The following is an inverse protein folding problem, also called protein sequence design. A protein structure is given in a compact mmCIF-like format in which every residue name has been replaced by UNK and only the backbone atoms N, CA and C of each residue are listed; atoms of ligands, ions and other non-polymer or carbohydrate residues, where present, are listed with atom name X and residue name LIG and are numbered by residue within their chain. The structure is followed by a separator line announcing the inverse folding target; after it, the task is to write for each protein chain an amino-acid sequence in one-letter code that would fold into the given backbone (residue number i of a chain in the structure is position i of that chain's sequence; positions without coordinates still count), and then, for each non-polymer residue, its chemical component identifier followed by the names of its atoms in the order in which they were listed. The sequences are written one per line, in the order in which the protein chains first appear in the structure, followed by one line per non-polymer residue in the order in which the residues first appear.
data_IF_396645906638
#
_entry.id   IF_396645906638
#
_cell.length_a   1.000
_cell.length_b   1.000
_cell.length_c   1.000
_cell.angle_alpha   90.00
_cell.angle_beta   90.00
_cell.angle_gamma   90.00
#
_symmetry.space_group_name_H-M   'P 1'
#
loop_
_entity.id
_entity.type
_entity.pdbx_description
1 polymer ?
#
# COMPACT_ATOMS: atom_id res chain seq x y z
N UNK A 1 -15.51 -8.64 12.02
CA UNK A 1 -14.15 -9.16 12.34
C UNK A 1 -13.21 -8.47 11.75
N UNK A 2 -13.12 -7.67 10.93
CA UNK A 2 -12.04 -6.82 10.25
C UNK A 2 -12.67 -5.01 10.69
N UNK A 3 -11.34 -4.48 11.57
CA UNK A 3 -11.77 -3.25 10.82
C UNK A 3 -10.59 -2.36 10.49
N UNK A 4 -11.20 -1.48 9.84
CA UNK A 4 -9.98 -0.83 8.75
C UNK A 4 -9.92 1.02 9.45
N UNK A 5 -8.97 1.34 9.75
CA UNK A 5 -8.78 2.90 9.55
C UNK A 5 -8.01 3.77 8.08
N UNK A 6 -8.60 4.77 7.51
CA UNK A 6 -7.29 5.56 6.84
C UNK A 6 -6.38 6.85 7.55
N UNK A 7 -5.96 7.13 6.91
CA UNK A 7 -4.71 7.55 7.46
C UNK A 7 -5.10 9.14 8.11
N UNK A 8 -6.39 10.01 7.58
CA UNK A 8 -7.39 10.95 8.10
C UNK A 8 -8.34 10.22 8.98
N UNK A 9 -8.42 9.18 9.35
CA UNK A 9 -9.14 8.53 10.74
C UNK A 9 -10.70 8.19 10.16
N UNK A 10 -10.64 8.38 8.85
CA UNK A 10 -11.87 7.99 8.02
C UNK A 10 -11.86 5.80 8.41
N UNK A 11 -13.30 5.15 8.05
CA UNK A 11 -13.38 4.05 9.01
C UNK A 11 -14.09 3.58 7.36
N UNK A 12 -13.16 2.94 6.54
CA UNK A 12 -13.79 1.88 5.54
C UNK A 12 -14.20 0.86 6.33
N UNK A 13 -15.31 -0.18 5.27
CA UNK A 13 -15.45 -1.48 5.43
C UNK A 13 -14.19 -2.03 5.41
N UNK A 14 -13.12 -1.97 4.67
CA UNK A 14 -12.06 -2.96 4.26
C UNK A 14 -10.76 -1.59 3.79
N UNK A 15 -9.59 -2.22 3.76
CA UNK A 15 -8.54 -1.02 2.79
C UNK A 15 -8.72 -0.75 1.52
N UNK A 16 -9.77 -1.17 0.85
CA UNK A 16 -10.02 -0.79 -0.36
C UNK A 16 -11.76 0.02 -0.57
N UNK A 17 -12.19 -0.09 0.70
CA UNK A 17 -13.63 0.96 0.41
C UNK A 17 -13.73 2.43 0.31
N UNK A 18 -14.66 2.67 -0.07
CA UNK A 18 -15.22 3.70 0.04
C UNK A 18 -15.31 3.91 2.07
N UNK A 19 -14.79 4.95 2.54
CA UNK A 19 -15.20 5.26 3.79
C UNK A 19 -16.66 5.57 4.25
N UNK A 20 -17.30 5.17 5.04
CA UNK A 20 -18.32 5.72 6.02
C UNK A 20 -18.59 7.30 6.38
N UNK A 21 -19.25 8.01 7.17
CA UNK A 21 -19.55 8.85 7.35
C UNK A 21 -18.38 8.97 9.17
N UNK A 22 -18.63 7.97 9.60
CA UNK A 22 -17.82 7.91 10.87
C UNK A 22 -16.32 7.45 10.46
N UNK A 23 -15.83 8.32 11.75
CA UNK A 23 -14.21 8.46 11.76
C UNK A 23 -13.68 8.25 13.20
N UNK A 24 -12.31 8.36 13.12
CA UNK A 24 -11.88 8.26 14.61
C UNK A 24 -11.64 9.68 15.59
N UNK A 25 -12.13 10.56 14.51
CA UNK A 25 -11.64 11.96 14.55
C UNK A 25 -13.31 12.43 15.44
N UNK A 26 -13.93 11.73 15.32
CA UNK A 26 -15.37 11.74 16.19
C UNK A 26 -15.94 10.92 17.13
N UNK A 27 -15.18 9.92 16.90
CA UNK A 27 -15.03 8.55 17.57
C UNK A 27 -13.87 8.64 18.77
N UNK A 28 -14.41 8.42 20.51
CA UNK A 28 -13.23 8.08 21.58
C UNK A 28 -12.54 6.75 21.39
N UNK A 29 -13.26 5.58 20.93
CA UNK A 29 -12.94 4.52 22.10
C UNK A 29 -13.15 3.74 19.83
N UNK A 30 -12.43 2.55 20.03
CA UNK A 30 -12.44 1.57 18.79
C UNK A 30 -13.56 0.50 19.20
N UNK A 31 -14.26 0.52 19.97
CA UNK A 31 -15.48 -0.17 20.17
C UNK A 31 -16.86 0.18 19.95
N UNK A 32 -16.90 1.66 19.88
CA UNK A 32 -18.14 2.52 19.54
C UNK A 32 -17.47 2.62 17.89
N UNK A 33 -16.08 2.97 17.57
CA UNK A 33 -16.47 2.86 16.03
C UNK A 33 -16.71 1.50 15.64
N UNK A 34 -16.22 0.37 16.11
CA UNK A 34 -16.47 -0.78 15.54
C UNK A 34 -18.23 -1.16 15.00
N UNK A 35 -19.02 -0.51 15.95
CA UNK A 35 -20.21 -0.73 16.28
C UNK A 35 -20.78 0.52 16.21
N UNK A 36 -20.51 1.57 14.87
CA UNK A 36 -20.71 2.38 14.76
C UNK A 36 -22.24 2.35 13.77
N UNK A 37 -23.14 3.12 12.82
CA UNK A 37 -24.60 2.63 12.61
C UNK A 37 -23.95 1.96 10.94
N UNK A 38 -23.24 3.13 10.70
CA UNK A 38 -22.84 2.79 8.94
C UNK A 38 -22.63 1.27 9.08
N UNK A 39 -21.36 1.18 9.81
CA UNK A 39 -21.09 -0.42 9.97
C UNK A 39 -21.95 -1.50 10.35
N UNK A 40 -22.81 -1.16 10.90
CA UNK A 40 -23.65 -2.28 11.45
C UNK A 40 -24.88 -2.59 10.27
N UNK A 41 -25.04 -1.50 9.53
CA UNK A 41 -26.46 -1.70 8.14
C UNK A 41 -25.17 -2.15 7.24
N UNK A 42 -23.83 -2.15 6.79
CA UNK A 42 -23.25 -2.64 6.03
C UNK A 42 -22.79 -4.23 6.47
N UNK A 43 -22.79 -4.58 7.66
CA UNK A 43 -23.23 -5.67 8.12
C UNK A 43 -24.10 -6.98 7.72
N UNK A 44 -25.32 -5.87 8.22
CA UNK A 44 -26.76 -6.70 8.21
C UNK A 44 -26.15 -6.85 6.38
N UNK A 45 -26.53 -5.86 5.57
CA UNK A 45 -26.66 -5.62 4.18
C UNK A 45 -26.08 -7.03 3.59
N UNK A 46 -24.65 -7.03 3.79
CA UNK A 46 -23.63 -8.54 3.71
C UNK A 46 -23.93 -9.61 3.70
N UNK A 47 -24.58 -9.74 5.14
CA UNK A 47 -25.03 -10.96 5.40
C UNK A 47 -26.42 -10.91 5.15
N UNK A 48 -27.02 -10.62 4.81
CA UNK A 48 -28.36 -10.95 3.35
C UNK A 48 -28.05 -11.34 1.62
N UNK A 49 -26.90 -10.95 1.59
CA UNK A 49 -26.40 -10.61 0.23
C UNK A 49 -26.78 -9.00 -0.62
N UNK A 50 -27.13 -8.56 0.19
CA UNK A 50 -27.21 -7.20 -0.42
C UNK A 50 -26.04 -6.34 -0.88
N UNK A 51 -26.07 -5.64 -1.81
CA UNK A 51 -24.91 -4.55 -2.35
C UNK A 51 -24.83 -3.56 -1.63
N UNK A 52 -23.61 -3.20 -1.43
CA UNK A 52 -23.63 -1.79 -0.33
C UNK A 52 -22.25 -1.53 -1.02
N UNK A 53 -22.59 0.24 -1.25
CA UNK A 53 -22.03 1.40 -2.16
C UNK A 53 -20.57 1.12 -1.68
N UNK A 54 -20.23 1.40 -0.44
CA UNK A 54 -18.76 1.23 0.25
C UNK A 54 -17.61 0.06 -0.53
N UNK A 55 -18.49 -1.02 -1.36
CA UNK A 55 -17.94 -2.27 -1.83
C UNK A 55 -18.25 -2.25 -3.48
N UNK A 56 -18.67 -0.74 -4.23
CA UNK A 56 -18.71 -0.53 -5.26
C UNK A 56 -17.81 -0.74 -6.06
N UNK A 57 -16.52 -0.44 -6.34
CA UNK A 57 -14.97 -0.91 -7.24
C UNK A 57 -15.14 -2.75 -6.80
N UNK A 58 -15.43 -3.42 -5.54
CA UNK A 58 -15.02 -4.85 -6.15
C UNK A 58 -16.51 -5.67 -7.19
N UNK A 59 -17.51 -4.77 -7.25
CA UNK A 59 -18.81 -5.22 -8.04
C UNK A 59 -18.34 -4.84 -9.23
N UNK A 60 -18.15 -4.08 -9.20
CA UNK A 60 -17.42 -3.29 -10.80
C UNK A 60 -16.75 -4.79 -11.13
N UNK A 61 -15.22 -4.95 -10.45
CA UNK A 61 -14.55 -5.68 -10.89
C UNK A 61 -14.87 -7.36 -10.92
N UNK A 62 -16.06 -7.75 -10.39
CA UNK A 62 -16.60 -9.54 -10.41
C UNK A 62 -17.72 -8.70 -11.78
N UNK A 63 -17.93 -7.76 -12.22
CA UNK A 63 -19.16 -7.72 -13.55
C UNK A 63 -18.38 -7.79 -14.28
N UNK A 64 -17.11 -7.08 -14.48
CA UNK A 64 -16.23 -7.50 -15.73
C UNK A 64 -15.12 -9.09 -15.43
N UNK A 65 -15.69 -10.12 -14.75
CA UNK A 65 -15.33 -11.19 -14.79
C UNK A 65 -13.66 -10.97 -13.59
N UNK A 66 -13.05 -10.20 -13.01
CA UNK A 66 -11.97 -10.27 -12.51
C UNK A 66 -12.35 -10.95 -10.88
N UNK A 67 -11.37 -11.78 -10.64
CA UNK A 67 -11.30 -11.77 -9.04
C UNK A 67 -11.03 -10.63 -7.92
N UNK A 68 -12.21 -10.08 -7.40
CA UNK A 68 -12.44 -8.71 -6.69
C UNK A 68 -11.67 -8.75 -5.42
N UNK A 69 -11.14 -7.84 -4.90
CA UNK A 69 -9.73 -7.80 -3.21
C UNK A 69 -10.88 -8.19 -2.54
N UNK A 70 -12.27 -8.23 -2.71
CA UNK A 70 -13.48 -8.73 -1.66
C UNK A 70 -13.62 -10.25 -1.62
N UNK A 71 -13.44 -10.54 -2.89
CA UNK A 71 -13.87 -12.22 -3.13
C UNK A 71 -12.31 -12.77 -2.38
N UNK A 72 -11.26 -12.37 -2.92
CA UNK A 72 -10.01 -13.08 -2.62
C UNK A 72 -9.67 -12.68 -1.07
N UNK A 73 -10.19 -11.25 -0.18
CA UNK A 73 -9.97 -11.49 0.88
C UNK A 73 -10.82 -12.07 1.77
N UNK A 74 -12.55 -12.53 1.35
CA UNK A 74 -12.92 -13.10 1.93
C UNK A 74 -12.39 -14.83 1.57
N UNK A 75 -11.91 -15.27 0.71
CA UNK A 75 -11.69 -16.77 0.77
C UNK A 75 -10.36 -16.86 1.51
N UNK A 76 -10.08 -15.99 1.89
CA UNK A 76 -8.20 -15.85 2.50
C UNK A 76 -8.62 -15.78 3.63
N UNK A 77 -9.40 -14.59 4.06
CA UNK A 77 -9.65 -14.56 5.92
C UNK A 77 -10.35 -15.69 6.24
N UNK A 78 -11.48 -16.68 5.72
CA UNK A 78 -12.34 -17.70 5.54
C UNK A 78 -11.37 -19.15 5.52
N UNK A 79 -10.35 -18.91 5.05
CA UNK A 79 -9.56 -20.08 5.53
C UNK A 79 -8.82 -20.70 6.26
N UNK A 80 -8.45 -19.03 6.67
CA UNK A 80 -7.20 -18.97 7.64
C UNK A 80 -7.95 -18.51 9.19
N UNK A 81 -9.72 -18.45 9.52
CA UNK A 81 -10.32 -18.29 10.32
C UNK A 81 -11.32 -18.43 10.61
N UNK A 82 -11.44 -19.63 9.83
CA UNK A 82 -13.13 -20.41 9.57
C UNK A 82 -13.71 -20.19 10.90
N UNK A 83 -13.53 -20.66 12.01
CA UNK A 83 -13.99 -20.85 13.59
C UNK A 83 -14.24 -20.00 14.08
N UNK A 84 -13.31 -18.54 13.74
CA UNK A 84 -13.60 -17.21 14.83
C UNK A 84 -14.53 -16.53 13.53
N UNK A 85 -14.34 -16.61 12.29
CA UNK A 85 -15.54 -16.28 11.58
C UNK A 85 -17.19 -16.41 11.54
N UNK A 86 -17.12 -17.84 11.98
CA UNK A 86 -18.49 -18.95 11.97
C UNK A 86 -18.65 -18.13 13.59
N UNK A 87 -18.05 -18.29 14.62
CA UNK A 87 -18.45 -17.40 15.99
C UNK A 87 -18.92 -16.38 15.70
N UNK A 88 -18.25 -15.54 15.13
CA UNK A 88 -18.81 -13.89 14.59
C UNK A 88 -19.68 -14.34 13.99
N UNK A 89 -20.24 -14.59 12.97
CA UNK A 89 -21.50 -14.77 12.11
C UNK A 89 -22.79 -15.13 13.36
N UNK A 90 -22.41 -15.99 14.29
CA UNK A 90 -23.39 -16.04 15.53
C UNK A 90 -23.72 -15.06 16.71
N UNK A 91 -22.71 -14.23 16.70
CA UNK A 91 -22.45 -12.67 17.35
C UNK A 91 -23.22 -11.50 16.75
N UNK A 92 -23.53 -11.96 15.68
CA UNK A 92 -24.46 -10.56 14.99
C UNK A 92 -25.57 -10.27 15.59
N UNK A 93 -26.36 -9.20 15.77
CA UNK A 93 -27.22 -8.86 16.30
C UNK A 93 -28.07 -8.67 14.97
N UNK A 94 -29.64 -8.30 15.37
CA UNK A 94 -30.15 -8.21 14.00
C UNK A 94 -30.19 -7.29 13.70
N UNK A 95 -29.86 -6.22 14.50
CA UNK A 95 -29.91 -4.79 13.94
C UNK A 95 -27.95 -4.28 13.42
N UNK A 96 -27.38 -5.53 13.40
CA UNK A 96 -26.09 -5.47 12.41
C UNK A 96 -25.11 -5.19 13.99
N UNK A 97 -25.63 -5.24 15.51
CA UNK A 97 -23.94 -5.02 16.37
C UNK A 97 -23.72 -6.49 16.11
N UNK A 98 -22.45 -6.27 16.60
CA UNK A 98 -21.13 -7.20 16.61
C UNK A 98 -21.08 -7.25 18.33
N UNK A 99 -21.49 -8.38 18.70
CA UNK A 99 -21.18 -8.77 20.00
C UNK A 99 -19.67 -8.80 20.64
N UNK A 100 -19.01 -9.25 19.56
CA UNK A 100 -17.48 -9.49 19.84
C UNK A 100 -16.63 -8.57 19.15
N UNK A 101 -15.15 -8.29 19.87
CA UNK A 101 -14.01 -7.50 19.37
C UNK A 101 -13.77 -8.26 17.76
N UNK A 102 -13.45 -6.67 16.86
CA UNK A 102 -12.95 -7.33 15.83
C UNK A 102 -11.51 -8.22 16.16
N UNK A 103 -11.27 -9.15 15.36
CA UNK A 103 -9.75 -9.52 15.51
C UNK A 103 -8.54 -9.82 14.45
N UNK A 104 -9.34 -8.47 13.45
CA UNK A 104 -8.19 -8.21 12.74
C UNK A 104 -8.53 -6.33 12.39
N UNK A 105 -7.25 -6.03 12.55
CA UNK A 105 -7.08 -4.50 12.39
C UNK A 105 -6.48 -4.08 11.47
N UNK A 106 -6.89 -3.33 10.38
CA UNK A 106 -5.66 -2.89 10.29
C UNK A 106 -5.69 -1.21 9.81
N UNK A 107 -4.87 -0.63 10.67
CA UNK A 107 -4.38 0.92 11.16
C UNK A 107 -3.80 1.39 10.36
N UNK A 108 -4.10 2.86 9.41
CA UNK A 108 -3.09 3.49 9.22
C UNK A 108 -2.71 4.68 9.56
N UNK A 109 -1.78 4.83 10.73
CA UNK A 109 -1.71 5.63 12.04
C UNK A 109 -1.33 6.58 11.35
N UNK A 110 -1.94 7.86 10.82
CA UNK A 110 -1.56 9.21 10.30
C UNK A 110 -1.12 9.05 9.15
N UNK A 111 -0.49 10.39 8.68
CA UNK A 111 0.23 10.86 7.47
C UNK A 111 1.81 11.05 7.63
N UNK A 112 2.14 10.72 9.29
CA UNK A 112 3.67 11.20 9.08
C UNK A 112 4.51 10.44 8.55
N UNK A 113 5.25 10.94 7.60
CA UNK A 113 6.05 9.67 6.87
C UNK A 113 7.41 10.70 6.68
N UNK A 114 8.75 10.27 5.93
CA UNK A 114 10.04 10.90 5.99
C UNK A 114 10.24 11.15 4.36
N UNK A 115 9.06 10.44 3.58
CA UNK A 115 9.21 10.42 1.84
C UNK A 115 7.86 10.98 1.54
N UNK A 116 8.25 11.74 0.07
CA UNK A 116 7.12 12.00 -0.73
C UNK A 116 7.19 11.16 -1.65
N UNK A 117 6.75 10.10 -2.03
CA UNK A 117 6.33 9.09 -3.33
C UNK A 117 5.88 9.85 -4.20
N UNK A 118 5.77 9.47 -5.38
CA UNK A 118 5.40 10.06 -6.75
C UNK A 118 3.77 9.33 -6.65
N UNK A 119 3.62 8.44 -6.31
CA UNK A 119 1.68 8.16 -6.58
C UNK A 119 1.19 8.15 -4.70
N UNK A 120 2.08 8.97 -3.78
CA UNK A 120 1.43 9.47 -2.79
C UNK A 120 1.06 11.28 -2.62
N UNK A 121 0.16 11.35 -1.76
CA UNK A 121 -0.39 12.71 -1.37
C UNK A 121 -0.22 13.22 0.22
N UNK A 122 -0.37 14.44 0.08
CA UNK A 122 -1.05 15.07 1.73
C UNK A 122 -1.43 14.40 2.17
N UNK A 123 -2.17 13.49 2.17
CA UNK A 123 -3.24 12.41 2.75
C UNK A 123 -2.12 11.20 3.44
N UNK A 124 -1.28 11.03 2.64
CA UNK A 124 -0.66 9.69 3.40
C UNK A 124 0.93 9.72 3.09
N UNK A 125 1.19 11.30 2.75
CA UNK A 125 2.43 12.00 3.63
C UNK A 125 2.31 12.98 3.71
N UNK A 126 3.15 13.78 5.36
CA UNK A 126 3.07 14.93 5.62
C UNK A 126 4.18 15.59 4.79
N UNK A 127 5.35 14.69 3.90
CA UNK A 127 5.99 15.53 3.25
C UNK A 127 6.10 16.33 2.38
N UNK A 128 4.36 16.02 1.56
CA UNK A 128 4.27 16.65 0.46
C UNK A 128 3.67 18.03 0.46
N UNK A 129 3.03 18.52 1.61
CA UNK A 129 2.41 19.94 2.33
C UNK A 129 3.27 20.76 1.50
N UNK A 130 4.49 20.78 1.32
CA UNK A 130 5.41 21.91 0.76
C UNK A 130 5.45 22.06 -0.90
N UNK A 131 5.96 20.66 -1.28
CA UNK A 131 6.08 20.26 -2.66
C UNK A 131 4.74 20.23 -3.47
N UNK A 132 3.82 19.83 -2.83
CA UNK A 132 2.20 20.40 -3.69
C UNK A 132 1.72 21.51 -4.06
N UNK A 133 2.21 22.58 -2.72
CA UNK A 133 2.15 23.67 -3.66
C UNK A 133 2.65 24.66 -4.42
N UNK A 134 4.01 23.85 -4.35
CA UNK A 134 5.23 24.28 -5.33
C UNK A 134 4.78 23.74 -7.02
N UNK A 135 4.48 22.20 -6.97
CA UNK A 135 3.77 21.61 -8.39
C UNK A 135 2.80 22.63 -8.57
N UNK A 136 1.76 22.75 -8.17
CA UNK A 136 0.62 23.85 -8.43
C UNK A 136 1.27 25.18 -8.99
N UNK A 137 2.36 25.58 -8.58
CA UNK A 137 2.83 27.07 -9.30
C UNK A 137 3.35 26.84 -10.50
N UNK A 138 4.20 25.33 -10.61
CA UNK A 138 4.92 24.87 -12.17
C UNK A 138 4.74 24.47 -13.13
N UNK A 139 3.82 24.02 -12.64
CA UNK A 139 2.33 22.71 -13.68
C UNK A 139 1.63 23.68 -15.01
N UNK A 140 2.16 23.37 -16.05
CA UNK A 140 1.51 23.67 -17.15
C UNK A 140 -0.05 23.16 -17.78
N UNK A 141 -0.09 22.35 -17.34
CA UNK A 141 -1.15 21.02 -17.44
C UNK A 141 -2.82 21.26 -16.48
N UNK A 142 -3.59 21.18 -17.04
CA UNK A 142 -5.01 21.22 -16.58
C UNK A 142 -5.59 20.02 -15.80
N UNK A 143 -5.17 18.70 -16.16
CA UNK A 143 -5.31 17.60 -15.05
C UNK A 143 -4.21 17.53 -14.02
N UNK A 144 -3.27 17.67 -14.26
CA UNK A 144 -1.85 17.88 -13.53
C UNK A 144 -2.79 18.36 -12.05
N UNK A 145 -3.02 20.19 -13.38
CA UNK A 145 -3.66 20.98 -12.03
C UNK A 145 -4.50 20.62 -10.98
N UNK A 146 -5.72 20.40 -11.49
CA UNK A 146 -6.75 19.81 -10.98
C UNK A 146 -6.35 18.90 -9.87
N UNK A 147 -6.05 17.80 -10.52
CA UNK A 147 -5.66 16.58 -9.56
C UNK A 147 -4.90 17.47 -8.16
N UNK A 148 -3.90 18.29 -8.17
CA UNK A 148 -3.49 18.77 -6.88
C UNK A 148 -4.14 19.58 -6.61
N UNK A 149 -4.77 20.88 -6.64
CA UNK A 149 -5.71 21.34 -6.40
C UNK A 149 -6.82 20.80 -5.22
N UNK A 150 -7.09 19.27 -5.66
CA UNK A 150 -8.31 18.97 -4.63
C UNK A 150 -7.45 18.17 -3.87
N UNK A 151 -6.03 17.76 -3.75
CA UNK A 151 -5.63 17.18 -2.56
C UNK A 151 -4.55 17.82 -1.72
N UNK A 152 -4.86 19.23 -2.02
CA UNK A 152 -4.35 20.36 -0.95
C UNK A 152 -4.93 20.75 0.00
N UNK A 153 -6.39 20.80 0.01
CA UNK A 153 -7.11 21.37 0.74
C UNK A 153 -7.62 20.44 1.67
N UNK A 154 -6.71 20.07 2.54
CA UNK A 154 -7.12 18.78 3.56
C UNK A 154 -6.67 19.28 4.79
N UNK A 155 -7.75 18.67 6.23
CA UNK A 155 -7.58 19.43 6.91
C UNK A 155 -6.76 18.56 7.84
N UNK A 156 -5.45 19.43 8.49
CA UNK A 156 -4.29 18.59 8.59
C UNK A 156 -5.22 18.21 10.24
N UNK A 157 -5.61 18.47 11.20
CA UNK A 157 -6.52 18.12 12.01
C UNK A 157 -7.07 16.66 12.23
N UNK A 158 -7.58 16.44 10.97
CA UNK A 158 -7.41 14.96 10.77
C UNK A 158 -6.69 13.97 10.89
N UNK A 159 -5.54 14.03 10.98
CA UNK A 159 -4.38 13.02 11.81
C UNK A 159 -4.05 13.51 13.01
N UNK A 160 -4.80 13.69 13.81
CA UNK A 160 -4.45 14.17 15.17
C UNK A 160 -4.94 12.92 15.99
N UNK A 161 -5.60 12.32 15.37
CA UNK A 161 -6.45 11.38 16.15
C UNK A 161 -5.20 9.81 16.96
N UNK A 162 -4.54 9.61 16.15
CA UNK A 162 -3.01 8.84 16.39
C UNK A 162 -2.51 9.30 17.32
N UNK A 163 -2.74 10.26 17.75
CA UNK A 163 -1.65 11.00 19.23
C UNK A 163 -2.51 10.96 20.36
N UNK A 164 -3.71 10.28 20.22
CA UNK A 164 -4.49 10.35 21.27
C UNK A 164 -4.02 9.10 21.72
N UNK A 165 -4.15 9.36 23.91
CA UNK A 165 -3.53 8.26 24.31
C UNK A 165 -4.55 7.22 24.35
N UNK A 166 -6.32 7.73 24.58
CA UNK A 166 -7.07 6.73 24.33
C UNK A 166 -7.56 5.73 23.32
N UNK A 167 -7.35 5.98 21.82
CA UNK A 167 -6.96 5.22 21.18
C UNK A 167 -6.02 3.86 21.25
N UNK A 168 -4.91 3.95 22.02
CA UNK A 168 -3.69 3.41 22.10
C UNK A 168 -3.97 2.48 23.55
N UNK A 169 -4.71 3.00 24.29
CA UNK A 169 -4.87 2.47 25.56
C UNK A 169 -5.94 1.44 24.83
N UNK A 170 -7.01 1.68 24.33
CA UNK A 170 -8.27 1.08 23.67
C UNK A 170 -7.73 -0.47 23.22
N UNK A 171 -6.58 -0.41 21.94
CA UNK A 171 -6.26 -1.02 20.85
C UNK A 171 -5.46 -1.91 22.35
N UNK A 172 -4.74 -1.16 22.98
CA UNK A 172 -4.08 -2.35 24.15
C UNK A 172 -5.06 -3.72 24.63
N UNK A 173 -6.30 -2.85 24.96
CA UNK A 173 -7.71 -3.86 25.31
C UNK A 173 -8.06 -5.13 24.32
N UNK A 174 -7.73 -4.70 22.97
CA UNK A 174 -7.84 -5.49 22.09
C UNK A 174 -6.92 -6.95 22.18
N UNK A 175 -5.42 -6.06 22.13
CA UNK A 175 -4.54 -7.14 21.91
C UNK A 175 -4.97 -8.68 22.42
N UNK A 176 -5.47 -9.11 23.83
CA UNK A 176 -5.41 -10.10 23.75
C UNK A 176 -5.90 -11.38 23.26
N UNK A 177 -6.90 -10.34 22.16
CA UNK A 177 -7.94 -11.34 21.54
C UNK A 177 -7.87 -11.00 19.71
N UNK A 178 -6.49 -10.14 19.48
CA UNK A 178 -6.27 -9.83 18.04
C UNK A 178 -5.27 -11.43 17.28
N UNK A 179 -5.83 -11.38 16.54
CA UNK A 179 -5.28 -12.60 15.47
C UNK A 179 -4.47 -11.85 14.77
N UNK A 180 -4.80 -10.71 13.47
CA UNK A 180 -3.96 -9.85 12.73
C UNK A 180 -3.66 -8.71 13.45
N UNK A 181 -2.59 -7.87 12.60
CA UNK A 181 -2.46 -6.46 12.70
C UNK A 181 -2.10 -5.94 11.46
N UNK A 182 -2.37 -4.91 10.68
CA UNK A 182 -2.09 -4.40 9.30
C UNK A 182 -1.43 -3.03 9.81
N UNK A 183 -0.25 -3.18 9.68
CA UNK A 183 -0.21 -1.25 10.01
C UNK A 183 0.77 -0.93 8.65
N UNK A 184 -0.23 0.60 8.27
CA UNK A 184 0.37 1.42 7.01
C UNK A 184 -0.02 2.74 7.45
N UNK A 185 -0.03 3.50 6.44
CA UNK A 185 -0.21 4.91 6.06
C UNK A 185 0.89 5.76 5.53
N UNK A 186 1.55 6.42 6.87
CA UNK A 186 2.79 7.11 6.25
C UNK A 186 3.64 6.46 6.45
N UNK A 187 5.05 6.26 7.54
CA UNK A 187 5.71 5.47 8.13
C UNK A 187 5.79 4.78 8.97
N UNK A 188 4.83 3.57 9.62
CA UNK A 188 4.70 3.02 10.61
C UNK A 188 5.88 3.06 11.74
N UNK A 189 6.94 2.71 11.34
CA UNK A 189 8.46 2.13 11.80
C UNK A 189 8.09 3.86 12.77
N UNK A 190 7.59 5.12 12.16
CA UNK A 190 8.21 6.20 12.82
C UNK A 190 7.17 7.11 13.62
N UNK A 191 6.21 6.21 13.52
CA UNK A 191 5.29 6.26 14.93
C UNK A 191 5.67 5.65 16.94
N UNK A 192 6.14 6.49 17.31
CA UNK A 192 6.13 5.84 18.97
C UNK A 192 5.63 5.01 19.14
N UNK A 193 4.18 5.31 19.55
CA UNK A 193 2.61 4.50 20.03
C UNK A 193 2.99 2.83 19.26
N UNK A 194 3.33 2.78 17.92
CA UNK A 194 3.09 1.98 17.56
C UNK A 194 4.61 0.53 17.76
N UNK A 195 5.39 1.66 18.05
CA UNK A 195 6.87 0.58 18.58
C UNK A 195 6.42 0.73 20.25
N UNK A 196 5.94 1.54 20.94
CA UNK A 196 5.35 0.78 22.16
C UNK A 196 4.65 -0.32 22.15
N UNK A 197 3.35 -0.14 21.14
CA UNK A 197 2.55 -0.93 21.32
C UNK A 197 3.02 -2.93 20.77
N UNK A 198 4.17 -2.52 19.83
CA UNK A 198 4.97 -3.93 19.88
C UNK A 198 5.72 -4.06 21.00
N UNK A 199 6.48 -3.73 21.90
CA UNK A 199 7.13 -3.91 22.91
C UNK A 199 5.74 -4.36 23.89
N UNK A 200 4.70 -3.43 24.20
CA UNK A 200 3.73 -4.04 24.83
C UNK A 200 3.38 -5.47 24.77
N UNK A 201 3.04 -5.97 23.25
CA UNK A 201 2.87 -7.37 23.15
C UNK A 201 3.66 -8.19 23.12
N UNK A 202 4.61 -7.78 23.47
CA UNK A 202 6.31 -8.79 23.47
C UNK A 202 6.20 -8.78 25.33
N UNK A 203 6.33 -7.75 26.14
CA UNK A 203 6.02 -7.53 27.39
C UNK A 203 5.04 -8.59 28.38
N UNK A 204 3.76 -8.65 27.44
CA UNK A 204 3.01 -8.79 28.17
C UNK A 204 2.37 -9.98 27.53
N UNK A 205 3.38 -11.09 26.54
CA UNK A 205 3.15 -12.14 25.87
C UNK A 205 2.08 -13.16 24.99
N UNK A 206 1.66 -11.71 24.76
CA UNK A 206 0.55 -11.97 23.30
C UNK A 206 0.98 -12.00 22.15
N UNK A 207 2.60 -11.44 21.49
CA UNK A 207 3.20 -11.70 20.43
C UNK A 207 2.95 -12.82 20.05
N UNK A 208 2.93 -13.91 20.85
CA UNK A 208 3.43 -15.47 20.36
C UNK A 208 1.81 -15.70 19.57
N UNK A 209 0.60 -15.42 19.64
CA UNK A 209 -0.32 -15.49 18.79
C UNK A 209 -0.79 -14.28 17.75
N UNK A 210 -0.13 -13.31 17.85
CA UNK A 210 -0.28 -12.24 16.82
C UNK A 210 0.24 -12.10 15.45
N UNK A 211 -0.26 -12.06 14.28
CA UNK A 211 0.43 -11.89 13.18
C UNK A 211 0.63 -10.64 12.83
N UNK A 212 1.92 -9.47 12.67
CA UNK A 212 1.72 -8.28 12.20
C UNK A 212 2.34 -8.31 10.67
N UNK A 213 1.85 -7.45 9.91
CA UNK A 213 2.28 -6.94 8.93
C UNK A 213 2.56 -4.96 8.90
N UNK A 214 3.90 -4.80 8.13
CA UNK A 214 3.95 -3.62 7.61
C UNK A 214 4.06 -3.17 6.57
N UNK A 215 3.50 -2.53 6.21
CA UNK A 215 4.07 -1.76 5.20
C UNK A 215 4.82 -0.79 5.30
N UNK A 216 5.75 -0.65 4.97
CA UNK A 216 7.05 0.29 5.08
C UNK A 216 7.93 0.81 3.86
N UNK A 217 8.59 1.71 4.28
CA UNK A 217 9.36 2.13 3.27
C UNK A 217 10.70 1.88 3.47
N UNK A 218 11.07 1.03 4.16
CA UNK A 218 11.87 0.10 4.48
C UNK A 218 13.73 0.91 4.34
N UNK A 219 13.19 2.55 4.74
CA UNK A 219 14.69 3.39 4.76
C UNK A 219 14.74 3.58 6.33
N UNK A 220 13.66 3.18 7.79
CA UNK A 220 13.80 3.32 8.98
C UNK A 220 13.31 2.19 9.39
N UNK A 221 13.64 1.32 9.93
CA UNK A 221 13.41 0.18 10.89
C UNK A 221 14.32 0.33 12.52
N UNK A 222 13.72 0.61 13.24
CA UNK A 222 14.12 0.64 14.80
C UNK A 222 15.05 -0.76 14.89
N UNK A 223 16.80 -0.57 15.38
CA UNK A 223 17.00 -1.61 15.70
C UNK A 223 16.63 -2.73 16.56
N UNK A 224 16.32 -2.10 17.74
CA UNK A 224 15.25 -2.38 18.98
C UNK A 224 13.94 -3.52 18.46
N UNK A 225 13.41 -3.22 17.24
CA UNK A 225 12.74 -4.02 16.33
C UNK A 225 12.98 -5.72 16.07
N UNK A 226 14.06 -5.40 15.48
CA UNK A 226 15.17 -6.51 14.85
C UNK A 226 14.94 -7.68 16.27
N UNK A 227 15.37 -7.65 17.47
CA UNK A 227 15.36 -8.04 18.86
C UNK A 227 14.15 -8.84 19.08
N UNK A 228 12.68 -8.11 18.67
CA UNK A 228 11.85 -8.53 18.65
C UNK A 228 10.87 -9.48 17.73
N UNK A 229 11.47 -9.02 16.54
CA UNK A 229 10.91 -10.04 15.43
C UNK A 229 10.48 -11.48 15.70
N UNK A 230 10.90 -12.13 16.62
CA UNK A 230 11.43 -13.60 16.98
C UNK A 230 10.02 -14.26 18.06
N UNK A 231 9.57 -12.77 18.54
CA UNK A 231 8.68 -13.13 19.98
C UNK A 231 7.47 -13.29 19.60
N UNK A 232 7.23 -13.11 18.15
CA UNK A 232 5.75 -12.99 17.16
C UNK A 232 5.47 -14.42 16.77
N UNK A 233 4.06 -14.23 16.56
CA UNK A 233 3.41 -15.72 16.01
C UNK A 233 4.60 -15.82 14.23
N UNK A 234 4.11 -14.57 13.80
CA UNK A 234 4.40 -14.20 12.36
C UNK A 234 4.74 -12.72 12.05
N UNK A 235 6.01 -12.40 11.58
CA UNK A 235 5.95 -11.13 11.44
C UNK A 235 6.32 -10.64 9.62
N UNK A 236 5.36 -9.98 8.93
CA UNK A 236 5.13 -9.50 7.64
C UNK A 236 5.96 -8.51 6.92
N UNK A 237 6.61 -8.45 6.85
CA UNK A 237 7.47 -6.80 5.67
C UNK A 237 7.36 -6.80 4.77
N UNK A 238 6.73 -5.41 4.08
CA UNK A 238 6.28 -5.16 2.82
C UNK A 238 6.77 -3.87 2.49
N UNK A 239 8.01 -4.62 1.70
CA UNK A 239 8.88 -3.09 1.40
C UNK A 239 8.69 -2.68 0.32
N UNK A 240 7.97 -1.46 0.18
CA UNK A 240 7.60 -0.68 -0.74
C UNK A 240 8.69 0.02 -1.44
N UNK A 241 9.33 -0.70 -2.89
CA UNK A 241 10.52 -0.60 -3.60
C UNK A 241 9.67 -0.07 -5.26
N UNK A 242 9.79 0.29 -5.52
CA UNK A 242 9.51 0.97 -6.91
C UNK A 242 10.74 0.83 -8.34
N UNK A 243 12.09 0.46 -7.66
CA UNK A 243 12.88 0.68 -8.67
C UNK A 243 14.26 0.25 -7.89
N UNK A 244 15.58 0.46 -8.70
CA UNK A 244 16.73 -0.01 -8.60
C UNK A 244 17.69 1.35 -7.68
N UNK A 245 18.21 1.93 -6.98
CA UNK A 245 19.03 2.59 -6.43
C UNK A 245 18.51 3.96 -6.61
N UNK A 246 19.18 4.88 -7.28
CA UNK A 246 18.71 6.03 -7.85
C UNK A 246 17.39 6.01 -8.54
N UNK A 247 16.66 5.33 -9.31
CA UNK A 247 15.14 5.28 -9.47
C UNK A 247 14.52 4.79 -8.33
N UNK A 248 14.49 4.06 -7.56
CA UNK A 248 13.55 4.65 -6.29
C UNK A 248 14.15 5.58 -5.51
N UNK A 249 14.95 6.09 -5.64
CA UNK A 249 15.19 7.83 -5.09
C UNK A 249 14.21 8.56 -5.61
N UNK A 250 14.04 8.82 -7.08
CA UNK A 250 13.52 9.43 -7.67
C UNK A 250 12.13 9.27 -7.56
N UNK A 251 11.33 8.44 -7.74
CA UNK A 251 10.17 7.49 -7.58
C UNK A 251 9.82 7.86 -6.19
N UNK A 252 10.35 7.24 -4.86
CA UNK A 252 9.97 7.37 -3.50
C UNK A 252 11.40 8.62 -2.88
N UNK A 253 10.56 9.44 -3.25
CA UNK A 253 12.27 10.99 -3.04
C UNK A 253 11.46 10.99 -1.37
N UNK A 254 12.83 11.23 -0.46
CA UNK A 254 14.62 10.86 -0.49
C UNK A 254 14.85 9.63 0.08
N UNK A 255 14.24 8.71 -0.70
CA UNK A 255 14.73 7.36 -0.23
C UNK A 255 16.26 7.16 -0.65
N UNK A 256 17.10 7.31 0.43
CA UNK A 256 18.31 6.57 0.34
C UNK A 256 18.49 4.90 -0.03
N UNK A 257 18.92 4.26 -0.52
CA UNK A 257 19.54 3.05 -1.04
C UNK A 257 19.69 2.37 -0.15
N UNK A 258 20.82 2.81 0.41
CA UNK A 258 21.82 2.17 1.87
C UNK A 258 20.87 1.39 2.77
N UNK A 259 20.51 2.43 3.62
CA UNK A 259 19.47 2.28 4.74
C UNK A 259 18.42 1.09 4.09
N UNK A 260 17.86 0.68 3.06
CA UNK A 260 16.88 -0.15 2.08
C UNK A 260 17.24 -1.72 2.23
N UNK A 261 18.64 -1.32 1.74
CA UNK A 261 19.31 -2.45 1.73
C UNK A 261 19.78 -3.49 2.95
N UNK A 262 20.10 -2.53 3.78
CA UNK A 262 20.50 -3.13 4.86
C UNK A 262 19.51 -4.04 5.71
N UNK A 263 18.35 -2.74 5.59
CA UNK A 263 16.96 -3.60 6.21
C UNK A 263 16.02 -4.58 5.75
N UNK A 264 16.69 -4.99 4.35
CA UNK A 264 16.17 -6.08 3.44
C UNK A 264 17.19 -6.89 3.91
N UNK A 265 18.39 -6.94 4.13
CA UNK A 265 19.57 -7.87 4.86
C UNK A 265 18.94 -8.33 6.25
N UNK A 266 18.59 -7.45 7.08
CA UNK A 266 18.21 -7.68 8.15
C UNK A 266 17.34 -8.99 8.02
N UNK A 267 15.90 -8.36 7.37
CA UNK A 267 14.59 -9.00 7.15
C UNK A 267 15.13 -10.33 6.91
N UNK A 268 15.75 -10.89 5.99
CA UNK A 268 16.26 -12.04 5.60
C UNK A 268 16.88 -12.68 6.43
N UNK A 269 17.53 -12.28 7.08
CA UNK A 269 18.50 -13.14 8.46
C UNK A 269 17.77 -13.68 9.37
N UNK A 270 16.46 -13.06 10.02
CA UNK A 270 14.78 -13.19 10.96
C UNK A 270 14.65 -14.24 10.44
N UNK A 271 13.28 -14.65 11.26
CA UNK A 271 11.94 -15.49 10.79
C UNK A 271 11.03 -14.52 10.27
N UNK A 272 11.00 -13.10 10.03
CA UNK A 272 10.19 -12.11 9.24
C UNK A 272 9.71 -12.70 7.74
N UNK A 273 9.21 -12.66 7.28
CA UNK A 273 8.43 -12.72 5.94
C UNK A 273 8.38 -11.50 5.02
N UNK A 274 9.86 -11.23 4.22
CA UNK A 274 9.78 -9.95 3.97
C UNK A 274 9.73 -10.38 2.78
N UNK A 275 9.05 -9.39 1.79
CA UNK A 275 8.33 -9.48 0.59
C UNK A 275 8.81 -8.03 0.08
N UNK A 276 9.15 -7.46 -1.30
CA UNK A 276 9.01 -6.54 -1.74
C UNK A 276 7.82 -6.55 -2.55
N UNK A 277 7.06 -4.97 -2.01
CA UNK A 277 5.39 -4.82 -3.15
C UNK A 277 6.63 -3.22 -3.76
N UNK A 278 5.84 -3.63 -5.04
CA UNK A 278 6.11 -2.72 -6.22
C UNK A 278 4.63 -2.28 -6.63
N UNK A 279 4.80 -0.94 -7.04
CA UNK A 279 3.73 0.16 -7.73
C UNK A 279 3.65 -0.03 -8.83
N UNK A 280 2.88 -0.53 -9.91
CA UNK A 280 3.18 -0.55 -11.33
C UNK A 280 2.52 0.78 -11.75
N UNK A 281 3.40 1.53 -12.53
CA UNK A 281 3.34 3.11 -12.52
C UNK A 281 3.48 3.21 -13.44
N UNK A 282 3.23 4.40 -14.31
CA UNK A 282 3.55 5.39 -15.62
C UNK A 282 5.62 5.40 -15.88
N UNK A 283 5.85 5.59 -14.40
CA UNK A 283 7.54 5.85 -14.42
C UNK A 283 8.26 4.81 -13.84
N UNK A 284 7.55 3.36 -13.39
CA UNK A 284 8.43 2.87 -12.63
C UNK A 284 8.05 1.37 -13.59
N UNK A 285 7.29 1.20 -14.67
CA UNK A 285 6.84 0.12 -15.55
C UNK A 285 8.20 -1.15 -16.25
N UNK A 286 8.48 0.52 -16.84
CA UNK A 286 9.83 -0.07 -17.94
C UNK A 286 10.60 -0.49 -16.58
N UNK A 287 10.95 0.02 -15.98
CA UNK A 287 12.60 -0.09 -15.31
C UNK A 287 12.19 -1.54 -14.25
N UNK A 288 11.01 -2.47 -13.90
CA UNK A 288 11.05 -3.35 -12.88
C UNK A 288 11.78 -4.16 -13.39
N UNK A 289 12.18 -4.07 -14.56
CA UNK A 289 13.10 -5.39 -14.98
C UNK A 289 14.71 -5.33 -14.11
N UNK A 290 15.15 -4.08 -13.95
CA UNK A 290 16.26 -3.83 -13.43
C UNK A 290 16.12 -3.79 -11.67
N UNK A 291 14.83 -3.90 -10.82
CA UNK A 291 14.93 -4.68 -9.47
C UNK A 291 15.09 -5.90 -9.59
N UNK A 292 14.17 -6.23 -10.83
CA UNK A 292 14.63 -8.16 -10.57
C UNK A 292 16.07 -8.28 -10.90
N UNK A 293 16.58 -7.81 -11.83
CA UNK A 293 17.92 -8.14 -11.86
C UNK A 293 18.78 -8.07 -10.82
N UNK A 294 18.36 -6.95 -10.16
CA UNK A 294 19.80 -6.51 -9.00
C UNK A 294 19.20 -7.29 -8.01
N UNK A 295 17.64 -7.64 -7.58
CA UNK A 295 17.18 -8.55 -6.50
C UNK A 295 18.18 -10.58 -6.35
N UNK A 296 17.82 -10.47 -7.74
CA UNK A 296 18.73 -11.97 -8.48
C UNK A 296 19.89 -12.03 -8.22
N UNK A 297 20.72 -10.87 -8.45
CA UNK A 297 22.18 -10.53 -8.13
C UNK A 297 22.61 -10.20 -6.30
N UNK A 298 21.95 -10.43 -5.39
CA UNK A 298 22.08 -10.31 -4.10
C UNK A 298 22.00 -12.04 -3.45
N UNK A 299 22.77 -12.12 -2.61
CA UNK A 299 22.88 -13.33 -1.67
C UNK A 299 21.78 -13.35 -0.84
N UNK A 300 20.64 -12.94 -1.04
CA UNK A 300 19.18 -13.27 -0.30
C UNK A 300 18.86 -14.83 -0.35
N UNK A 301 19.06 -15.53 0.70
CA UNK A 301 18.93 -16.53 1.14
C UNK A 301 17.03 -16.95 0.93
N UNK A 302 16.21 -16.09 0.98
CA UNK A 302 14.95 -16.26 1.33
C UNK A 302 14.15 -15.38 0.45
N UNK A 303 14.16 -13.89 0.61
CA UNK A 303 13.60 -12.93 -0.47
C UNK A 303 14.01 -13.23 -1.99
N UNK A 304 15.03 -13.99 -2.36
CA UNK A 304 15.10 -14.47 -3.48
C UNK A 304 13.64 -15.39 -4.36
N UNK A 305 13.45 -16.40 -3.29
CA UNK A 305 12.11 -17.14 -3.79
C UNK A 305 10.97 -17.04 -3.53
N UNK A 306 10.99 -15.32 -3.18
CA UNK A 306 9.84 -14.64 -2.81
C UNK A 306 9.41 -14.02 -4.82
N UNK A 307 8.05 -14.43 -5.21
CA UNK A 307 7.83 -13.08 -5.57
C UNK A 307 7.68 -11.66 -5.51
N UNK A 308 8.11 -10.94 -6.27
CA UNK A 308 7.79 -9.23 -5.99
C UNK A 308 6.42 -9.34 -6.28
N UNK A 309 5.66 -8.53 -5.32
CA UNK A 309 4.19 -8.35 -4.98
C UNK A 309 3.80 -7.03 -6.05
N UNK A 310 3.56 -6.83 -6.61
CA UNK A 310 3.26 -6.29 -7.56
C UNK A 310 1.47 -5.57 -7.55
N UNK A 311 1.23 -3.83 -7.46
CA UNK A 311 0.11 -3.25 -7.10
C UNK A 311 0.16 -2.33 -8.19
N UNK A 312 -1.11 -2.48 -8.52
CA UNK A 312 -1.54 -1.49 -10.35
C UNK A 312 -1.74 -0.12 -9.13
N UNK A 313 -1.29 0.94 -10.07
CA UNK A 313 -1.87 2.05 -9.87
C UNK A 313 -2.94 2.43 -10.57
N UNK A 314 -4.00 3.04 -10.12
CA UNK A 314 -5.06 3.89 -11.36
C UNK A 314 -5.42 4.69 -11.31
N UNK A 315 -4.61 5.70 -10.91
CA UNK A 315 -5.10 6.85 -9.63
C UNK A 315 -3.58 7.69 -8.95
N UNK A 316 -3.58 8.82 -9.61
CA UNK A 316 -3.82 9.62 -10.82
C UNK A 316 -3.94 9.33 -12.13
N UNK A 317 -4.62 9.21 -12.72
CA UNK A 317 -4.56 8.62 -14.39
C UNK A 317 -3.28 9.18 -15.55
N UNK A 318 -2.77 9.74 -14.67
CA UNK A 318 -1.20 9.94 -15.88
C UNK A 318 -0.38 9.27 -15.44
N UNK A 319 -0.47 8.76 -14.00
CA UNK A 319 0.34 7.40 -13.39
C UNK A 319 0.07 6.08 -14.20
N UNK A 320 -1.05 5.73 -14.43
CA UNK A 320 -1.70 4.52 -14.93
C UNK A 320 -1.03 4.68 -15.87
N UNK A 321 -0.50 3.02 -16.17
CA UNK A 321 0.36 2.87 -17.76
C UNK A 321 -0.60 2.51 -18.65
N UNK A 322 -1.70 2.02 -18.15
CA UNK A 322 -2.64 1.89 -19.44
C UNK A 322 -3.09 3.18 -20.76
N UNK A 323 -2.54 4.37 -19.79
CA UNK A 323 -2.92 5.87 -20.72
C UNK A 323 -1.56 6.08 -21.57
N UNK A 324 -0.42 5.07 -21.63
CA UNK A 324 0.92 5.33 -22.20
C UNK A 324 0.27 5.02 -23.53
N UNK A 325 1.03 6.07 -24.64
CA UNK A 325 0.53 5.38 -25.54
C UNK A 325 1.37 4.16 -26.52
N UNK A 326 0.95 3.46 -27.21
CA UNK A 326 0.75 1.86 -27.45
C UNK A 326 2.56 2.11 -27.93
N UNK A 327 3.58 2.66 -28.44
CA UNK A 327 4.38 2.15 -28.79
C UNK A 327 5.72 2.45 -27.60
N UNK A 328 4.85 2.91 -26.58
CA UNK A 328 5.55 3.02 -25.35
C UNK A 328 5.41 1.45 -24.39
N UNK A 329 3.80 1.21 -24.48
CA UNK A 329 3.50 -0.07 -23.57
C UNK A 329 4.19 -1.28 -24.63
N UNK A 330 4.66 -1.26 -25.92
CA UNK A 330 4.96 -2.51 -26.24
C UNK A 330 6.64 -2.71 -26.10
N UNK A 331 6.62 -1.42 -25.72
CA UNK A 331 8.33 -1.30 -25.10
C UNK A 331 8.60 -1.97 -23.86
N UNK A 332 7.51 -1.89 -23.34
CA UNK A 332 7.65 -2.37 -21.74
C UNK A 332 7.05 -3.61 -21.82
N UNK A 333 6.02 -3.87 -22.65
CA UNK A 333 5.32 -5.55 -22.48
C UNK A 333 6.38 -6.32 -23.04
N UNK A 334 7.39 -5.68 -24.26
CA UNK A 334 8.50 -6.45 -24.52
C UNK A 334 9.40 -6.96 -23.96
N UNK A 335 10.21 -5.73 -23.11
CA UNK A 335 10.85 -5.71 -22.03
C UNK A 335 10.73 -6.95 -20.88
N UNK A 336 9.65 -6.94 -20.43
CA UNK A 336 8.77 -7.61 -19.67
C UNK A 336 9.29 -9.31 -20.00
N UNK A 337 8.49 -9.70 -20.90
CA UNK A 337 8.10 -10.79 -21.51
C UNK A 337 9.81 -11.46 -21.91
N UNK A 338 10.66 -10.57 -22.60
CA UNK A 338 11.72 -10.91 -23.07
C UNK A 338 12.57 -11.24 -21.40
N UNK A 339 12.57 -10.54 -20.27
CA UNK A 339 12.94 -11.14 -18.98
C UNK A 339 12.40 -12.59 -18.63
N UNK A 340 11.24 -12.22 -18.46
CA UNK A 340 10.54 -13.54 -18.16
C UNK A 340 10.69 -15.31 -18.87
N UNK A 341 10.84 -14.72 -20.26
CA UNK A 341 11.25 -16.20 -20.97
C UNK A 341 12.85 -16.19 -20.50
N UNK A 342 14.00 -15.41 -20.58
CA UNK A 342 15.08 -15.46 -19.86
C UNK A 342 15.61 -16.34 -18.62
N UNK A 343 14.47 -15.97 -17.56
CA UNK A 343 14.76 -16.39 -16.55
C UNK A 343 13.84 -17.50 -16.34
N UNK A 344 12.47 -17.93 -16.60
CA UNK A 344 11.38 -18.52 -16.05
C UNK A 344 11.79 -20.34 -15.73
N UNK A 345 12.96 -20.29 -16.87
CA UNK A 345 13.59 -22.19 -16.38
C UNK A 345 14.23 -21.80 -15.00
N UNK A 346 14.93 -21.26 -14.16
CA UNK A 346 15.47 -21.21 -13.22
C UNK A 346 15.06 -20.73 -12.12
N UNK A 347 13.32 -20.71 -11.75
CA UNK A 347 12.67 -20.55 -10.85
C UNK A 347 11.28 -21.54 -10.86
N UNK A 348 10.53 -21.35 -9.42
CA UNK A 348 9.05 -22.48 -9.53
C UNK A 348 8.26 -22.05 -10.81
N UNK A 349 7.53 -22.72 -11.55
CA UNK A 349 6.16 -22.74 -11.95
C UNK A 349 5.31 -21.64 -11.36
N UNK A 350 4.96 -20.35 -12.23
CA UNK A 350 3.74 -19.44 -11.74
C UNK A 350 5.14 -18.24 -10.68
N UNK A 351 6.63 -18.44 -10.66
CA UNK A 351 7.02 -17.34 -10.07
C UNK A 351 6.91 -15.99 -10.47
N UNK A 352 6.75 -15.81 -11.88
CA UNK A 352 6.66 -14.75 -12.41
C UNK A 352 5.34 -14.67 -13.09
N UNK A 353 3.95 -15.32 -12.92
CA UNK A 353 2.51 -15.39 -13.19
C UNK A 353 2.47 -13.61 -13.00
N UNK A 354 2.29 -12.73 -12.19
CA UNK A 354 1.99 -11.95 -11.42
C UNK A 354 2.70 -10.85 -12.39
N UNK A 355 4.29 -10.85 -12.91
CA UNK A 355 4.68 -9.92 -13.54
C UNK A 355 3.94 -10.12 -14.87
N UNK A 356 3.52 -11.45 -15.50
CA UNK A 356 3.28 -11.41 -16.82
C UNK A 356 2.14 -10.74 -17.00
N UNK A 357 0.72 -11.11 -16.15
CA UNK A 357 -0.35 -10.59 -15.83
C UNK A 357 -0.42 -9.00 -15.87
N UNK A 358 0.92 -8.41 -15.15
CA UNK A 358 0.54 -6.83 -14.91
C UNK A 358 1.07 -6.54 -16.64
N UNK A 359 1.89 -6.99 -17.04
CA UNK A 359 2.51 -6.79 -18.51
C UNK A 359 1.62 -6.84 -19.73
N UNK A 360 1.11 -7.77 -19.62
CA UNK A 360 -0.44 -7.98 -20.15
C UNK A 360 -1.77 -7.09 -19.55
N UNK A 361 -2.05 -6.52 -18.42
CA UNK A 361 -2.76 -5.81 -18.18
C UNK A 361 -2.44 -3.85 -18.50
N UNK A 362 -0.90 -3.26 -18.68
CA UNK A 362 -0.39 -2.38 -19.06
C UNK A 362 -1.15 -2.62 -20.98
N UNK A 363 -1.29 -3.22 -21.42
CA UNK A 363 -1.60 -3.50 -22.97
C UNK A 363 -3.15 -2.81 -22.95
N UNK A 364 -3.88 -3.29 -21.49
CA UNK A 364 -5.39 -2.54 -21.98
C UNK A 364 -5.50 -1.15 -22.49
N UNK A 365 -6.70 -0.73 -23.04
CA UNK A 365 -6.71 0.63 -23.62
C UNK A 365 -6.92 1.21 -22.49
N UNK A 366 -6.76 2.59 -22.41
CA UNK A 366 -7.53 3.93 -21.27
C UNK A 366 -6.87 4.73 -22.30
N UNK A 367 -7.53 6.27 -21.62
CA UNK A 367 -7.48 7.33 -22.30
C UNK A 367 -5.94 7.57 -22.38
N UNK A 368 -5.39 7.99 -23.36
CA UNK A 368 -3.81 8.77 -23.34
C UNK A 368 -3.58 10.21 -22.41
N UNK A 369 -2.71 9.94 -21.66
CA UNK A 369 -2.40 10.85 -20.42
C UNK A 369 -0.98 11.05 -20.48
N UNK A 370 -0.15 10.76 -22.06
CA UNK A 370 1.25 11.53 -22.29
C UNK A 370 1.60 12.89 -21.51
N UNK A 371 0.72 13.78 -21.93
CA UNK A 371 1.16 15.11 -22.01
C UNK A 371 0.69 15.11 -20.29
N UNK A 372 0.15 14.87 -19.87
CA UNK A 372 -0.38 15.26 -18.57
C UNK A 372 1.12 14.75 -17.47
N UNK A 373 1.57 13.39 -18.20
CA UNK A 373 2.44 12.38 -16.87
C UNK A 373 4.11 13.26 -17.72
N UNK A 374 4.17 13.60 -18.63
CA UNK A 374 5.13 14.46 -19.09
C UNK A 374 5.37 15.75 -17.84
N UNK A 375 3.85 16.54 -18.14
CA UNK A 375 4.09 17.89 -17.42
C UNK A 375 4.10 17.73 -16.03
N UNK A 376 3.66 16.60 -15.57
CA UNK A 376 4.63 16.00 -13.89
C UNK A 376 5.88 15.82 -13.68
N UNK A 377 6.17 15.36 -14.90
CA UNK A 377 7.93 14.60 -14.10
C UNK A 377 8.43 16.44 -15.04
N UNK A 378 8.12 16.96 -15.77
CA UNK A 378 9.15 18.74 -15.95
C UNK A 378 8.85 19.14 -14.06
N UNK A 379 7.57 18.68 -13.36
CA UNK A 379 7.13 19.48 -12.77
C UNK A 379 7.98 19.05 -11.34
N UNK A 380 7.86 17.90 -11.37
CA UNK A 380 8.72 16.97 -10.33
C UNK A 380 10.36 17.66 -10.37
N UNK A 381 10.73 17.32 -11.51
CA UNK A 381 12.35 17.30 -11.57
C UNK A 381 12.56 18.95 -11.28
N UNK A 382 11.97 19.93 -11.70
CA UNK A 382 11.90 21.55 -11.45
C UNK A 382 11.66 21.64 -9.87
N UNK A 383 10.90 21.17 -9.19
CA UNK A 383 10.47 21.18 -7.95
C UNK A 383 11.35 20.43 -6.78
N UNK A 384 11.92 19.44 -7.46
CA UNK A 384 12.75 18.59 -6.74
C UNK A 384 14.13 18.59 -6.59
N UNK A 385 14.45 19.02 -7.77
CA UNK A 385 15.86 19.25 -8.09
C UNK A 385 16.56 18.04 -8.42
N UNK A 386 15.82 17.13 -9.42
CA UNK A 386 15.88 15.90 -9.94
C UNK A 386 16.03 15.37 -11.54
N UNK A 387 16.50 14.88 -12.47
CA UNK A 387 16.22 14.60 -13.49
C UNK A 387 15.67 13.21 -14.25
N UNK A 388 14.68 12.97 -14.74
CA UNK A 388 14.06 11.89 -15.25
C UNK A 388 14.80 11.63 -16.28
N UNK A 389 15.74 12.30 -17.12
CA UNK A 389 16.19 11.76 -18.19
C UNK A 389 17.26 11.07 -17.36
N UNK A 390 18.00 11.95 -16.45
CA UNK A 390 19.67 11.11 -16.17
C UNK A 390 19.24 10.02 -15.43
N UNK A 391 18.26 9.81 -14.71
CA UNK A 391 17.64 8.89 -13.44
C UNK A 391 16.99 7.44 -14.48
N UNK A 392 16.56 8.06 -15.68
CA UNK A 392 15.85 6.59 -16.76
C UNK A 392 16.24 6.81 -18.00
N UNK A 393 17.61 7.03 -18.40
CA UNK A 393 17.80 7.65 -19.59
C UNK A 393 17.22 7.03 -20.82
N UNK A 394 16.88 5.47 -20.85
CA UNK A 394 16.64 4.72 -22.00
C UNK A 394 14.69 4.76 -21.77
N UNK A 395 14.55 4.48 -20.77
CA UNK A 395 12.96 5.02 -21.18
C UNK A 395 12.41 6.70 -21.07
N UNK A 396 13.35 7.27 -20.61
CA UNK A 396 12.66 8.81 -21.26
C UNK A 396 13.32 8.97 -22.54
N UNK A 397 13.97 8.61 -23.49
CA UNK A 397 14.29 8.03 -24.60
C UNK A 397 13.03 7.41 -25.66
N UNK A 398 12.41 6.81 -25.11
CA UNK A 398 11.47 6.48 -25.21
C UNK A 398 9.88 7.20 -24.92
N UNK A 399 10.02 7.62 -24.36
CA UNK A 399 9.00 8.53 -23.87
C UNK A 399 8.86 9.84 -24.81
N UNK A 400 10.32 10.41 -25.05
CA UNK A 400 10.39 11.51 -25.46
C UNK A 400 10.03 11.66 -27.31
N UNK A 401 10.40 10.10 -27.32
CA UNK A 401 10.47 9.89 -29.40
C UNK A 401 8.75 9.85 -29.50
N UNK A 402 7.57 9.48 -28.14
CA UNK A 402 6.04 9.08 -28.51
C UNK A 402 5.98 10.46 -28.69
N UNK A 403 6.16 11.69 -28.13
CA UNK A 403 5.29 12.87 -28.37
C UNK A 403 5.85 13.44 -29.85
N UNK A 404 6.61 12.78 -30.90
CA UNK A 404 6.84 13.51 -31.92
C UNK A 404 5.84 12.74 -32.85
#
# INVERSE_FOLDING_TARGET
MHLATFTDGSIPPCCVGEPTSASMNNTIHIKDAWNNQELKDIRKALINDEPVFNCSQCYRDEQCGVNSHRKQSNDFYYRMYKDDIDRALDNVQDDGTMLIDPFTLDIRAGNTCNLKCIMCRPNESSKWFNDAKKILDVTGNDVVRRDWNNKININTQNFAWVEREEFWEDFKELVPTLKEIIFGGGEPFLSKSINNLIKYMVDTGHSSHIKIRFHTNGTTIPESFWELVDEFKEIELLFSIDGFDQQNYYVRNPAEWEPIVKNLYLADKTKANAMILFSVHSLSAYNIVDLYKWRMSQPFKRLNNIPIVLGRVYHPDYLNPQGLPQVVKDKIHTRIMNFIDEHKNNYPNGYFDSLEENANWIMDSSKDNLDALVDYIESLDKVRTTSFDETFPEYSEIINNARQ
#
